data_IF_918148425333
#
_entry.id   IF_918148425333
#
_cell.length_a   1.000
_cell.length_b   1.000
_cell.length_c   1.000
_cell.angle_alpha   90.00
_cell.angle_beta   90.00
_cell.angle_gamma   90.00
#
_symmetry.space_group_name_H-M   'P 1'
#
loop_
_entity.id
_entity.type
_entity.pdbx_description
1 polymer ?
#
# COMPACT_ATOMS: atom_id res chain seq x y z
N UNK A 1 -12.47 7.41 -32.40
CA UNK A 1 -12.31 8.32 -31.40
C UNK A 1 -13.55 8.95 -31.38
N UNK A 2 -14.72 8.72 -31.15
CA UNK A 2 -15.70 9.95 -30.78
C UNK A 2 -16.48 10.54 -29.73
N UNK A 3 -15.12 10.48 -28.24
CA UNK A 3 -15.77 10.53 -26.84
C UNK A 3 -15.34 12.23 -26.59
N UNK A 4 -14.02 12.63 -27.54
CA UNK A 4 -13.41 13.90 -26.83
C UNK A 4 -14.54 15.27 -26.73
N UNK A 5 -15.62 14.87 -28.21
CA UNK A 5 -16.46 16.25 -27.59
C UNK A 5 -17.41 16.31 -26.26
N UNK A 6 -18.03 15.15 -25.76
CA UNK A 6 -18.50 15.27 -25.39
C UNK A 6 -17.60 15.34 -23.90
N UNK A 7 -16.75 15.19 -23.72
CA UNK A 7 -15.80 14.75 -22.52
C UNK A 7 -16.19 16.22 -21.26
N UNK A 8 -16.80 17.46 -21.59
CA UNK A 8 -16.95 18.62 -20.70
C UNK A 8 -18.24 18.03 -20.23
N UNK A 9 -19.12 17.29 -21.13
CA UNK A 9 -20.26 17.18 -20.45
C UNK A 9 -20.47 16.12 -19.39
N UNK A 10 -19.76 14.71 -20.14
CA UNK A 10 -19.45 13.59 -19.48
C UNK A 10 -18.73 14.24 -17.71
N UNK A 11 -17.72 15.08 -17.77
CA UNK A 11 -17.44 15.31 -16.61
C UNK A 11 -18.20 16.13 -15.47
N UNK A 12 -19.23 16.64 -16.44
CA UNK A 12 -20.06 17.36 -15.59
C UNK A 12 -21.11 17.30 -15.12
N UNK A 13 -21.74 16.09 -15.83
CA UNK A 13 -22.51 15.12 -15.12
C UNK A 13 -22.25 13.65 -14.09
N UNK A 14 -20.72 13.27 -14.28
CA UNK A 14 -20.23 12.84 -13.14
C UNK A 14 -19.95 13.77 -12.10
N UNK A 15 -19.54 14.55 -11.74
CA UNK A 15 -19.14 15.62 -10.77
C UNK A 15 -20.58 15.51 -10.18
N UNK A 16 -21.77 15.97 -10.77
CA UNK A 16 -23.22 16.43 -10.26
C UNK A 16 -23.61 14.68 -9.37
N UNK A 17 -23.21 13.67 -10.07
CA UNK A 17 -23.41 12.35 -9.63
C UNK A 17 -22.91 12.03 -8.52
N UNK A 18 -21.56 12.36 -8.22
CA UNK A 18 -21.08 12.38 -7.10
C UNK A 18 -21.56 12.92 -5.31
N UNK A 19 -22.60 13.37 -5.95
CA UNK A 19 -23.45 14.09 -4.56
C UNK A 19 -24.85 13.31 -4.31
N UNK A 20 -24.84 12.38 -6.01
CA UNK A 20 -26.48 11.71 -5.37
C UNK A 20 -26.07 10.89 -4.26
N UNK A 21 -27.68 10.69 -3.47
CA UNK A 21 -28.60 10.05 -3.00
C UNK A 21 -28.00 8.58 -2.66
N UNK A 22 -27.40 8.21 -3.66
CA UNK A 22 -27.57 6.82 -4.11
C UNK A 22 -26.16 6.27 -4.22
N UNK A 23 -25.72 5.41 -3.10
CA UNK A 23 -24.18 5.18 -2.92
C UNK A 23 -23.21 4.35 -4.20
N UNK A 24 -24.48 3.77 -5.10
CA UNK A 24 -24.09 3.21 -6.12
C UNK A 24 -23.77 4.00 -7.48
N UNK A 25 -24.61 4.63 -7.59
CA UNK A 25 -24.50 6.31 -8.50
C UNK A 25 -23.18 6.76 -8.37
N UNK A 26 -22.86 7.22 -6.93
CA UNK A 26 -21.94 8.22 -7.02
C UNK A 26 -20.17 7.33 -6.64
N UNK A 27 -20.31 5.66 -6.22
CA UNK A 27 -19.17 4.79 -6.76
C UNK A 27 -19.10 4.82 -8.28
N UNK A 28 -20.27 4.74 -8.99
CA UNK A 28 -20.05 4.43 -10.38
C UNK A 28 -19.04 5.53 -10.80
N UNK A 29 -19.89 6.83 -10.37
CA UNK A 29 -19.23 7.89 -11.07
C UNK A 29 -17.94 8.54 -11.08
N UNK A 30 -17.98 7.94 -9.65
CA UNK A 30 -15.95 8.42 -9.62
C UNK A 30 -15.31 7.42 -10.06
N UNK A 31 -15.02 6.14 -10.19
CA UNK A 31 -14.66 5.11 -10.94
C UNK A 31 -14.64 5.74 -12.61
N UNK A 32 -15.76 6.20 -13.44
CA UNK A 32 -16.01 7.49 -14.41
C UNK A 32 -15.25 8.14 -14.56
N UNK A 33 -15.27 9.16 -13.70
CA UNK A 33 -14.67 10.48 -13.89
C UNK A 33 -12.88 10.11 -13.83
N UNK A 34 -12.67 9.08 -12.80
CA UNK A 34 -10.72 8.27 -12.61
C UNK A 34 -10.84 8.01 -14.15
N UNK A 35 -11.30 7.38 -14.67
CA UNK A 35 -11.17 7.10 -16.18
C UNK A 35 -11.08 8.04 -17.57
N UNK A 36 -12.07 8.89 -17.79
CA UNK A 36 -12.56 9.99 -18.26
C UNK A 36 -11.29 11.28 -17.88
N UNK A 37 -10.45 11.03 -16.87
CA UNK A 37 -9.57 12.55 -16.61
C UNK A 37 -8.10 12.29 -17.43
N UNK A 38 -8.06 10.57 -18.06
CA UNK A 38 -7.25 10.52 -19.00
C UNK A 38 -6.62 11.08 -20.32
N UNK A 39 -8.39 11.09 -20.28
CA UNK A 39 -8.50 12.13 -21.93
C UNK A 39 -9.04 13.61 -21.55
N UNK A 40 -8.63 14.57 -20.92
CA UNK A 40 -9.02 15.37 -20.61
C UNK A 40 -7.40 16.39 -20.84
N UNK A 41 -7.63 17.22 -21.43
CA UNK A 41 -6.43 18.36 -21.51
C UNK A 41 -6.71 19.67 -20.31
N UNK A 42 -7.20 19.40 -19.39
CA UNK A 42 -7.70 20.68 -18.33
C UNK A 42 -7.70 19.69 -16.96
N UNK A 43 -7.09 19.29 -16.38
CA UNK A 43 -7.03 18.69 -15.14
C UNK A 43 -6.50 19.36 -14.08
N UNK A 44 -6.69 20.22 -13.56
CA UNK A 44 -6.25 21.43 -12.30
C UNK A 44 -7.72 21.99 -11.83
N UNK A 45 -8.62 22.65 -13.19
CA UNK A 45 -9.88 22.28 -13.10
C UNK A 45 -10.80 21.61 -11.66
N UNK A 46 -10.72 20.33 -12.35
CA UNK A 46 -11.29 19.71 -12.16
C UNK A 46 -10.56 18.93 -10.95
N UNK A 47 -9.14 18.96 -10.13
CA UNK A 47 -8.65 18.62 -9.11
C UNK A 47 -8.89 19.49 -8.31
N UNK A 48 -9.06 20.32 -8.25
CA UNK A 48 -9.16 21.61 -7.58
C UNK A 48 -11.14 22.02 -7.44
N UNK A 49 -12.05 21.63 -8.50
CA UNK A 49 -13.31 21.49 -7.36
C UNK A 49 -13.80 20.36 -6.85
N UNK A 50 -13.10 19.20 -6.85
CA UNK A 50 -12.97 17.98 -5.94
C UNK A 50 -12.58 18.40 -4.84
N UNK A 51 -11.35 19.23 -4.86
CA UNK A 51 -11.04 19.65 -3.35
C UNK A 51 -11.52 20.64 -2.35
N UNK A 52 -12.49 21.54 -3.11
CA UNK A 52 -13.37 22.23 -2.44
C UNK A 52 -14.59 21.89 -2.31
N UNK A 53 -14.91 20.55 -3.60
CA UNK A 53 -16.17 19.90 -2.66
C UNK A 53 -15.87 18.68 -1.32
N UNK A 54 -15.14 18.25 -1.50
CA UNK A 54 -14.45 17.58 -0.47
C UNK A 54 -14.14 18.10 0.85
N UNK A 55 -14.37 19.74 1.26
CA UNK A 55 -14.39 20.38 2.49
C UNK A 55 -16.07 20.54 3.02
N UNK A 56 -17.13 20.32 2.24
CA UNK A 56 -18.10 20.38 2.33
C UNK A 56 -19.30 19.27 2.81
N UNK A 57 -18.63 18.53 2.20
CA UNK A 57 -19.01 17.03 2.56
C UNK A 57 -19.50 16.13 3.17
N UNK A 58 -20.82 15.48 3.21
CA UNK A 58 -21.00 14.14 4.34
C UNK A 58 -20.28 13.15 4.00
N UNK A 59 -20.47 12.30 4.79
CA UNK A 59 -19.63 10.96 4.74
C UNK A 59 -19.37 10.05 3.72
N UNK A 60 -21.15 10.08 2.82
CA UNK A 60 -20.74 9.54 2.16
C UNK A 60 -20.53 10.03 0.18
N UNK A 61 -20.47 11.72 0.39
CA UNK A 61 -20.01 12.11 -0.43
C UNK A 61 -18.09 12.14 -0.73
N UNK A 62 -18.19 12.45 0.67
CA UNK A 62 -16.76 12.17 1.00
C UNK A 62 -15.87 11.16 0.33
N UNK A 63 -16.71 10.47 0.80
CA UNK A 63 -15.85 8.91 0.13
C UNK A 63 -16.08 8.88 -1.39
N UNK A 64 -17.01 9.50 -1.96
CA UNK A 64 -17.18 9.53 -3.47
C UNK A 64 -16.09 10.45 -3.95
N UNK A 65 -15.92 11.28 -3.46
CA UNK A 65 -14.96 12.18 -4.09
C UNK A 65 -13.50 11.86 -3.94
N UNK A 66 -13.21 11.36 -2.67
CA UNK A 66 -11.98 10.73 -2.66
C UNK A 66 -11.37 9.67 -3.44
N UNK A 67 -12.37 9.06 -3.48
CA UNK A 67 -12.39 7.83 -4.51
C UNK A 67 -12.17 8.55 -5.85
N UNK A 68 -12.79 9.30 -6.38
CA UNK A 68 -12.37 10.12 -7.88
C UNK A 68 -11.46 10.24 -8.05
N UNK A 69 -10.69 11.47 -6.94
CA UNK A 69 -9.53 12.40 -6.84
C UNK A 69 -8.04 11.15 -6.84
N UNK A 70 -8.81 10.16 -6.60
CA UNK A 70 -7.68 8.87 -6.59
C UNK A 70 -7.57 8.21 -7.87
N UNK A 71 -9.07 8.47 -8.28
CA UNK A 71 -8.99 8.05 -9.70
C UNK A 71 -8.22 8.99 -10.96
N UNK A 72 -8.44 10.43 -10.51
CA UNK A 72 -8.13 11.15 -11.70
C UNK A 72 -6.49 11.51 -11.52
N UNK A 73 -6.13 11.53 -10.17
CA UNK A 73 -4.79 11.94 -9.98
C UNK A 73 -3.50 10.21 -10.61
N UNK A 74 -4.77 9.06 -9.99
CA UNK A 74 -3.75 8.04 -10.75
C UNK A 74 -3.58 7.78 -12.27
N UNK A 75 -4.35 8.65 -13.19
CA UNK A 75 -4.43 8.45 -14.69
C UNK A 75 -3.96 10.09 -15.05
N UNK A 76 -4.12 10.82 -14.80
CA UNK A 76 -3.62 12.20 -15.27
C UNK A 76 -3.35 13.10 -13.88
N UNK A 77 -2.41 12.47 -13.17
CA UNK A 77 -1.43 13.06 -12.10
C UNK A 77 -0.30 14.19 -12.68
N UNK A 78 0.34 13.46 -13.38
CA UNK A 78 1.21 13.93 -14.20
C UNK A 78 1.24 15.42 -14.91
N UNK A 79 -0.41 15.67 -15.45
CA UNK A 79 -0.68 17.13 -16.20
C UNK A 79 -1.27 17.87 -15.00
N UNK A 80 -1.72 17.41 -14.00
CA UNK A 80 -1.89 18.81 -12.89
C UNK A 80 -0.83 19.54 -12.58
N UNK A 81 -0.66 20.56 -12.15
CA UNK A 81 0.05 21.71 -12.26
C UNK A 81 0.83 21.56 -10.92
N UNK A 82 2.10 22.02 -10.47
CA UNK A 82 2.95 22.39 -8.78
C UNK A 82 1.64 22.42 -7.80
N UNK A 83 0.86 23.72 -8.31
CA UNK A 83 0.64 24.57 -6.85
C UNK A 83 -1.11 23.96 -6.80
N UNK A 84 -1.89 23.21 -7.96
CA UNK A 84 -2.22 22.02 -7.55
C UNK A 84 -2.13 21.02 -6.56
N UNK A 85 -0.61 20.53 -7.16
CA UNK A 85 -0.49 19.33 -5.91
C UNK A 85 0.03 19.89 -4.97
N UNK A 86 0.21 20.88 -4.86
CA UNK A 86 0.76 21.69 -3.44
C UNK A 86 -1.05 21.86 -2.51
N UNK A 87 -1.93 22.09 -3.06
CA UNK A 87 -2.92 22.33 -2.68
C UNK A 87 -3.64 20.66 -1.73
N UNK A 88 -3.65 19.69 -3.09
CA UNK A 88 -3.58 18.21 -2.75
C UNK A 88 -3.01 17.91 -1.44
N UNK A 89 -1.59 18.46 -1.65
CA UNK A 89 -0.76 17.65 -0.37
C UNK A 89 -1.52 18.22 0.92
N UNK A 90 -1.35 19.39 0.70
CA UNK A 90 -2.03 20.87 2.35
C UNK A 90 -3.61 19.95 2.81
N UNK A 91 -4.36 19.78 1.39
CA UNK A 91 -5.75 19.23 2.42
C UNK A 91 -5.61 17.89 2.72
N UNK A 92 -4.71 16.93 2.10
CA UNK A 92 -4.66 15.34 2.51
C UNK A 92 -3.91 14.95 3.38
N UNK A 93 -2.65 15.95 3.93
CA UNK A 93 -2.24 15.65 5.50
C UNK A 93 -3.05 16.06 6.79
N UNK A 94 -4.35 16.82 6.29
CA UNK A 94 -5.03 16.75 7.77
C UNK A 94 -6.10 15.60 7.45
N UNK A 95 -6.45 14.82 6.55
CA UNK A 95 -7.25 14.03 6.32
C UNK A 95 -6.62 12.73 6.91
N UNK A 96 -5.34 12.30 6.74
CA UNK A 96 -4.39 11.28 7.16
C UNK A 96 -4.59 10.57 8.17
N UNK A 97 -5.00 11.86 9.87
CA UNK A 97 -5.82 11.50 11.14
C UNK A 97 -6.55 11.41 11.02
N UNK A 98 -7.62 11.10 10.31
CA UNK A 98 -8.97 11.47 10.12
C UNK A 98 -9.76 10.08 11.18
N UNK A 99 -10.71 10.49 11.79
CA UNK A 99 -11.33 9.31 12.78
C UNK A 99 -11.84 8.26 11.67
N UNK A 100 -12.92 8.47 10.84
CA UNK A 100 -13.03 7.46 9.93
C UNK A 100 -11.78 6.96 8.90
N UNK A 101 -12.05 5.48 9.25
CA UNK A 101 -11.02 4.59 8.57
C UNK A 101 -10.96 4.79 6.93
N UNK A 102 -11.96 4.83 6.24
CA UNK A 102 -11.66 4.58 4.85
C UNK A 102 -11.29 6.72 4.20
N UNK A 103 -11.51 7.46 5.18
CA UNK A 103 -10.95 8.83 4.80
C UNK A 103 -9.27 8.32 4.86
N UNK A 104 -8.86 8.10 5.90
CA UNK A 104 -7.73 8.05 6.01
C UNK A 104 -6.97 6.91 5.00
N UNK A 105 -7.60 5.97 4.83
CA UNK A 105 -7.04 4.85 3.72
C UNK A 105 -6.61 5.66 2.42
N UNK A 106 -8.22 6.28 1.50
CA UNK A 106 -8.09 6.87 0.85
C UNK A 106 -7.17 8.29 0.81
N UNK A 107 -6.59 8.83 1.35
CA UNK A 107 -5.93 10.25 1.63
C UNK A 107 -4.84 10.05 1.79
N UNK A 108 -4.31 8.09 2.26
CA UNK A 108 -2.67 8.14 2.14
C UNK A 108 -2.65 7.42 0.70
N UNK A 109 -3.53 7.07 0.43
CA UNK A 109 -4.09 6.20 -1.03
C UNK A 109 -3.59 7.02 -2.06
N UNK A 110 -4.06 8.43 -1.99
CA UNK A 110 -3.91 9.76 -3.18
C UNK A 110 -2.32 10.37 -2.81
N UNK A 111 -1.56 10.41 -1.46
CA UNK A 111 -0.59 11.07 -0.98
C UNK A 111 0.38 10.57 -1.45
N UNK A 112 0.56 9.15 -1.50
CA UNK A 112 1.34 7.94 -2.53
C UNK A 112 1.49 8.13 -3.86
N UNK A 113 0.34 8.37 -4.27
CA UNK A 113 0.13 8.79 -5.78
C UNK A 113 0.54 9.58 -6.27
N UNK A 114 0.51 10.49 -5.72
CA UNK A 114 1.15 12.42 -5.49
C UNK A 114 2.55 12.35 -5.66
N UNK A 115 3.29 11.38 -4.35
CA UNK A 115 4.12 11.76 -4.42
C UNK A 115 5.15 11.32 -5.55
N UNK A 116 5.09 10.31 -6.40
CA UNK A 116 5.36 10.73 -7.63
C UNK A 116 5.97 11.94 -8.46
N UNK A 117 5.64 13.00 -8.15
CA UNK A 117 5.73 14.37 -8.21
C UNK A 117 6.51 15.26 -7.48
N UNK A 118 6.39 15.13 -6.09
CA UNK A 118 6.59 15.42 -5.20
C UNK A 118 8.53 15.88 -5.45
N UNK A 119 8.40 17.33 -5.17
CA UNK A 119 10.31 17.55 -4.98
C UNK A 119 10.94 17.01 -3.68
N UNK A 120 11.72 17.34 -3.72
CA UNK A 120 12.71 16.60 -2.40
C UNK A 120 12.22 17.28 -1.09
N UNK A 121 12.28 18.30 -1.23
CA UNK A 121 11.96 19.05 0.07
C UNK A 121 10.16 18.87 0.80
N UNK A 122 9.89 18.84 0.13
CA UNK A 122 8.05 18.51 -0.10
C UNK A 122 8.09 17.04 0.99
N UNK A 123 9.07 16.30 -0.17
CA UNK A 123 8.84 14.49 0.34
C UNK A 123 9.32 14.57 1.51
N UNK A 124 10.87 15.37 2.09
CA UNK A 124 11.21 15.34 3.39
C UNK A 124 10.38 16.22 4.66
N UNK A 125 9.45 17.03 4.11
CA UNK A 125 8.52 17.42 5.04
C UNK A 125 7.55 15.91 4.96
N UNK A 126 6.86 15.56 4.18
CA UNK A 126 5.56 14.77 4.73
C UNK A 126 6.30 13.47 5.20
N UNK A 127 7.83 13.13 5.06
CA UNK A 127 8.06 11.78 5.96
C UNK A 127 8.53 12.30 7.24
N UNK A 128 8.72 13.81 7.46
CA UNK A 128 9.13 13.96 9.06
C UNK A 128 7.66 13.84 9.47
N UNK A 129 6.87 14.53 8.85
CA UNK A 129 5.29 14.49 9.47
C UNK A 129 4.80 12.83 10.14
N UNK A 130 5.06 12.02 8.79
CA UNK A 130 4.25 10.77 9.44
C UNK A 130 5.43 10.01 10.06
N UNK A 131 6.45 10.34 10.55
CA UNK A 131 7.58 9.91 11.30
C UNK A 131 6.87 10.50 12.75
N UNK A 132 6.32 11.99 13.10
CA UNK A 132 5.81 12.58 14.06
C UNK A 132 4.00 11.70 14.74
N UNK A 133 3.67 11.22 13.36
CA UNK A 133 2.67 11.30 13.69
C UNK A 133 2.32 9.15 14.37
N UNK A 134 3.13 8.48 14.32
CA UNK A 134 3.78 7.13 14.22
C UNK A 134 4.17 6.92 15.49
N UNK A 135 4.34 7.78 16.38
CA UNK A 135 4.60 8.28 17.96
C UNK A 135 3.43 8.83 18.84
N UNK A 136 2.35 8.95 17.75
CA UNK A 136 1.32 9.41 18.39
C UNK A 136 0.01 9.12 19.40
N UNK A 137 -0.55 9.42 20.65
CA UNK A 137 -1.39 8.77 21.21
C UNK A 137 -2.58 8.21 20.57
N UNK A 138 -3.09 8.88 19.52
CA UNK A 138 -3.76 8.24 18.63
C UNK A 138 -3.73 7.27 17.64
N UNK A 139 -4.82 6.06 18.06
CA UNK A 139 -4.23 5.20 16.72
C UNK A 139 -4.90 5.72 15.57
N UNK A 140 -5.56 6.55 15.63
CA UNK A 140 -5.97 7.11 14.37
C UNK A 140 -4.61 7.93 12.89
N UNK A 141 -3.92 8.13 14.09
CA UNK A 141 -3.09 9.29 13.59
C UNK A 141 -2.07 8.31 13.00
N UNK A 142 -1.43 7.24 13.94
CA UNK A 142 -0.77 6.00 13.79
C UNK A 142 -0.85 5.23 12.78
N UNK A 143 -2.26 4.73 12.90
CA UNK A 143 -2.68 4.17 11.58
C UNK A 143 -2.49 4.70 9.93
N UNK A 144 -3.12 6.38 10.21
CA UNK A 144 -2.80 7.28 8.65
C UNK A 144 -0.85 7.06 8.56
N UNK A 145 -0.51 7.53 9.52
CA UNK A 145 0.76 7.88 9.35
C UNK A 145 1.61 5.87 8.41
N UNK A 146 1.26 5.07 8.86
CA UNK A 146 1.90 3.68 8.43
C UNK A 146 0.52 3.05 7.47
N UNK A 147 -0.23 3.86 7.02
CA UNK A 147 -0.90 3.76 5.33
C UNK A 147 -0.09 4.56 4.73
N UNK A 148 -0.09 5.67 4.63
CA UNK A 148 0.95 6.78 4.01
C UNK A 148 1.98 6.07 3.46
N UNK A 149 3.04 5.79 4.50
CA UNK A 149 4.32 4.72 4.49
C UNK A 149 4.03 3.91 3.53
N UNK A 150 2.94 2.70 3.93
CA UNK A 150 3.14 1.99 2.90
C UNK A 150 2.72 2.55 1.73
N UNK A 151 1.93 3.39 1.21
CA UNK A 151 1.66 3.85 0.06
C UNK A 151 2.74 4.94 -1.10
N UNK A 152 3.44 5.51 -0.14
CA UNK A 152 4.81 5.59 -0.71
C UNK A 152 5.56 4.66 -1.17
N UNK A 153 5.37 3.71 -0.07
CA UNK A 153 6.49 2.69 -0.80
C UNK A 153 6.00 1.74 -1.90
N UNK A 154 4.84 2.32 -2.12
CA UNK A 154 4.00 1.27 -3.67
C UNK A 154 4.55 2.27 -4.87
N UNK A 155 4.33 3.70 -4.46
CA UNK A 155 4.23 4.48 -5.84
C UNK A 155 5.47 5.57 -6.04
N UNK A 156 6.28 5.58 -5.16
CA UNK A 156 7.83 6.13 -4.90
C UNK A 156 8.88 5.53 -4.13
N UNK A 157 9.38 4.40 -4.32
CA UNK A 157 10.07 3.50 -3.35
C UNK A 157 11.62 4.37 -3.39
N UNK A 158 11.99 4.68 -4.46
CA UNK A 158 13.18 5.05 -4.61
C UNK A 158 13.59 6.10 -4.00
N UNK A 159 12.89 7.08 -4.11
CA UNK A 159 12.85 8.63 -3.11
C UNK A 159 12.89 8.62 -1.52
N UNK A 160 11.99 7.90 -1.29
CA UNK A 160 12.12 7.17 -0.33
C UNK A 160 13.20 6.25 0.76
N UNK A 161 13.47 5.16 -0.06
CA UNK A 161 14.87 4.57 0.15
C UNK A 161 16.18 5.46 0.43
N UNK A 162 16.17 6.34 -0.72
CA UNK A 162 17.18 7.11 -0.79
C UNK A 162 17.07 8.45 0.09
N UNK A 163 15.93 9.08 0.69
CA UNK A 163 15.81 9.90 1.96
C UNK A 163 16.95 9.80 2.70
N UNK A 164 17.19 10.68 3.69
CA UNK A 164 18.20 11.21 4.76
C UNK A 164 16.98 10.68 6.15
N UNK A 165 15.72 10.88 6.00
CA UNK A 165 14.60 9.89 6.46
C UNK A 165 14.41 8.26 6.72
N UNK A 166 15.01 7.65 5.73
CA UNK A 166 14.56 6.68 5.65
C UNK A 166 15.13 5.90 6.75
N UNK A 167 16.01 5.95 7.60
CA UNK A 167 15.84 5.05 8.92
C UNK A 167 15.16 5.63 9.99
N UNK A 168 14.31 6.91 10.05
CA UNK A 168 12.96 7.16 11.12
C UNK A 168 11.83 6.22 10.46
N UNK A 169 11.86 6.32 8.99
CA UNK A 169 10.62 4.99 8.68
C UNK A 169 10.92 3.49 8.60
N UNK A 170 11.93 2.98 8.55
CA UNK A 170 12.14 1.80 9.13
C UNK A 170 12.09 1.59 10.54
N UNK A 171 12.61 2.54 11.75
CA UNK A 171 11.94 2.64 12.86
C UNK A 171 10.15 2.19 13.49
N UNK A 172 9.48 3.21 12.22
CA UNK A 172 8.18 3.86 12.31
C UNK A 172 7.42 2.12 11.66
N UNK A 173 7.81 1.63 11.06
CA UNK A 173 7.18 0.29 10.58
C UNK A 173 7.62 -0.89 11.41
N UNK A 174 8.69 -0.80 12.16
CA UNK A 174 9.71 -1.66 13.36
C UNK A 174 8.54 -1.59 14.47
N UNK A 175 8.52 -0.36 14.89
CA UNK A 175 7.37 -0.07 16.14
C UNK A 175 5.63 -0.48 15.76
N UNK A 176 5.26 -0.24 14.41
CA UNK A 176 3.84 -0.49 14.14
C UNK A 176 3.62 -1.42 14.30
N UNK A 177 4.30 -3.01 14.00
CA UNK A 177 4.44 -4.29 13.93
C UNK A 177 4.25 -4.65 15.85
N UNK A 178 4.49 -3.50 16.87
CA UNK A 178 4.21 -3.93 17.94
C UNK A 178 2.70 -3.43 18.73
N UNK A 179 2.22 -2.53 17.59
CA UNK A 179 1.46 -1.77 18.30
C UNK A 179 0.03 -2.45 18.51
N UNK A 180 -1.01 -2.47 19.57
CA UNK A 180 -2.45 -3.17 20.00
C UNK A 180 -3.02 -3.43 19.26
N UNK A 181 -3.30 -2.55 17.66
CA UNK A 181 -4.15 -2.60 16.61
C UNK A 181 -3.51 -3.31 15.66
N UNK A 182 -4.33 -4.49 15.32
CA UNK A 182 -3.82 -5.50 14.37
C UNK A 182 -3.64 -5.21 12.65
N UNK A 183 -4.48 -3.42 12.32
CA UNK A 183 -4.19 -3.33 11.05
C UNK A 183 -3.23 -2.46 11.34
N UNK A 184 -2.52 -1.42 12.27
CA UNK A 184 -1.27 -1.39 11.93
C UNK A 184 -0.03 -2.40 11.48
N UNK A 185 -0.06 -3.33 12.57
CA UNK A 185 0.83 -4.36 12.54
C UNK A 185 0.65 -4.91 10.95
N UNK A 186 -0.88 -5.28 10.19
CA UNK A 186 -0.93 -5.56 9.29
C UNK A 186 0.00 -4.68 8.00
N UNK A 187 -0.75 -3.10 7.93
CA UNK A 187 -0.42 -1.90 7.05
C UNK A 187 1.63 -2.28 7.25
N UNK A 188 1.65 -2.24 7.96
CA UNK A 188 3.16 -1.93 8.61
C UNK A 188 4.00 -3.41 7.45
N UNK A 189 3.54 -4.63 7.55
CA UNK A 189 4.15 -5.83 7.09
C UNK A 189 3.93 -5.83 5.99
N UNK A 190 2.85 -5.15 5.59
CA UNK A 190 2.61 -5.08 3.95
C UNK A 190 3.82 -3.78 3.57
N UNK A 191 3.97 -2.78 4.27
CA UNK A 191 4.93 -1.90 3.96
C UNK A 191 6.22 -2.38 3.62
N UNK A 192 6.87 -3.16 4.94
CA UNK A 192 8.30 -4.14 4.83
C UNK A 192 8.32 -4.97 3.43
N UNK A 193 7.62 -5.45 3.16
CA UNK A 193 7.38 -6.66 1.98
C UNK A 193 7.28 -5.68 0.54
N UNK A 194 6.65 -4.30 0.50
CA UNK A 194 7.32 -3.52 -0.69
C UNK A 194 8.32 -3.03 -0.47
N UNK A 195 8.88 -2.61 0.37
CA UNK A 195 10.13 -1.98 0.39
C UNK A 195 11.25 -2.96 -0.01
N UNK A 196 11.49 -4.08 1.00
CA UNK A 196 12.05 -5.31 0.43
C UNK A 196 11.98 -5.97 -1.23
N UNK A 197 10.97 -5.89 -1.79
CA UNK A 197 10.57 -6.34 -3.05
C UNK A 197 11.35 -5.03 -3.96
N UNK A 198 11.41 -3.48 -3.29
CA UNK A 198 12.15 -3.01 -4.42
C UNK A 198 13.36 -2.85 -4.18
N UNK A 199 13.56 -3.10 -2.99
CA UNK A 199 15.46 -3.00 -2.51
C UNK A 199 16.11 -4.42 -3.74
N UNK A 200 15.53 -5.21 -3.83
CA UNK A 200 15.74 -6.76 -4.25
C UNK A 200 15.63 -6.42 -5.96
N UNK A 201 14.46 -5.87 -6.21
CA UNK A 201 14.53 -5.27 -7.57
C UNK A 201 15.43 -4.25 -8.26
N UNK A 202 15.81 -3.18 -7.65
CA UNK A 202 17.23 -2.10 -7.46
C UNK A 202 18.07 -3.10 -7.38
N UNK A 203 19.01 -3.67 -6.66
CA UNK A 203 20.00 -4.35 -6.90
C UNK A 203 19.84 -6.13 -6.23
N UNK A 204 19.75 -6.96 -7.21
CA UNK A 204 19.32 -8.18 -7.29
C UNK A 204 20.73 -8.93 -7.17
N UNK A 205 21.96 -8.40 -7.01
CA UNK A 205 22.86 -9.10 -6.74
C UNK A 205 22.92 -9.24 -5.35
N UNK A 206 22.44 -8.36 -4.48
CA UNK A 206 22.81 -8.12 -3.17
C UNK A 206 21.58 -9.20 -2.77
N UNK A 207 21.91 -10.41 -1.94
CA UNK A 207 21.18 -11.09 -1.45
C UNK A 207 21.06 -11.35 0.11
N UNK A 208 22.09 -10.37 0.66
CA UNK A 208 22.33 -10.21 2.05
C UNK A 208 21.68 -9.13 2.86
N UNK A 209 21.87 -7.95 2.25
CA UNK A 209 21.85 -7.06 3.01
C UNK A 209 20.31 -6.91 3.63
N UNK A 210 19.41 -7.18 3.56
CA UNK A 210 17.60 -7.45 3.79
C UNK A 210 17.75 -8.71 4.93
N UNK A 211 18.53 -9.13 5.35
CA UNK A 211 18.28 -10.17 6.80
C UNK A 211 17.45 -9.48 7.35
N UNK A 212 17.83 -8.43 7.89
CA UNK A 212 17.12 -7.28 9.12
C UNK A 212 15.11 -7.62 8.74
N UNK A 213 15.24 -6.76 6.99
CA UNK A 213 13.66 -7.04 7.41
C UNK A 213 13.37 -8.18 6.69
N UNK A 214 13.37 -8.93 6.45
CA UNK A 214 13.54 -10.50 6.31
C UNK A 214 12.82 -11.01 7.39
N UNK A 215 13.85 -10.98 8.92
CA UNK A 215 13.79 -11.23 9.74
C UNK A 215 12.32 -10.66 10.15
N UNK A 216 12.44 -9.28 10.51
CA UNK A 216 11.10 -8.92 10.45
C UNK A 216 9.76 -8.93 10.36
N UNK A 217 9.92 -9.40 9.10
CA UNK A 217 8.61 -9.94 8.44
C UNK A 217 8.37 -11.38 8.77
N UNK A 218 9.56 -12.31 9.05
CA UNK A 218 9.34 -13.06 9.82
C UNK A 218 8.43 -13.71 10.90
N UNK A 219 8.71 -12.84 12.09
CA UNK A 219 8.40 -12.51 13.61
C UNK A 219 6.31 -12.80 13.33
N UNK A 220 6.49 -11.38 12.14
CA UNK A 220 4.96 -10.78 11.67
C UNK A 220 4.04 -12.31 11.73
N UNK A 221 4.79 -13.74 11.26
CA UNK A 221 4.74 -15.06 10.55
C UNK A 221 3.64 -15.59 12.16
N UNK A 222 4.48 -15.04 13.52
CA UNK A 222 4.24 -15.88 14.59
C UNK A 222 3.05 -14.96 15.14
N UNK A 223 1.96 -13.63 14.89
CA UNK A 223 1.22 -12.81 15.09
C UNK A 223 -0.19 -13.57 15.09
N UNK A 224 -0.58 -13.11 16.21
CA UNK A 224 -2.23 -13.63 16.72
C UNK A 224 -2.72 -12.94 15.78
N UNK A 225 -2.91 -12.16 14.93
CA UNK A 225 -4.15 -12.25 13.20
C UNK A 225 -3.34 -12.81 12.38
N UNK A 226 -4.43 -13.68 12.20
CA UNK A 226 -4.44 -13.84 10.64
C UNK A 226 -4.05 -13.25 9.64
N UNK A 227 -4.27 -12.28 9.45
CA UNK A 227 -4.41 -11.75 8.80
C UNK A 227 -2.84 -10.48 8.26
N UNK A 228 -2.33 -10.74 9.41
CA UNK A 228 -1.13 -10.29 9.74
C UNK A 228 -0.19 -11.47 9.20
N UNK A 229 -0.03 -12.50 9.35
CA UNK A 229 0.38 -13.76 8.94
C UNK A 229 0.30 -14.00 7.80
N UNK A 230 -0.97 -13.94 7.37
CA UNK A 230 -1.04 -13.81 5.88
C UNK A 230 -0.58 -12.59 4.87
N UNK A 231 -0.62 -11.57 5.10
CA UNK A 231 0.54 -10.05 4.68
C UNK A 231 1.49 -10.76 4.89
N UNK A 232 2.61 -11.26 5.90
CA UNK A 232 3.83 -11.30 5.95
C UNK A 232 3.89 -12.55 5.10
N UNK A 233 3.46 -13.96 4.72
CA UNK A 233 3.83 -14.54 3.46
C UNK A 233 3.50 -14.64 2.27
N UNK A 234 2.28 -13.27 2.35
CA UNK A 234 2.56 -12.27 0.63
C UNK A 234 3.22 -11.99 0.28
N UNK A 235 4.14 -10.97 1.59
CA UNK A 235 5.40 -10.60 1.14
C UNK A 235 6.54 -11.18 0.99
N UNK A 236 7.09 -12.07 1.74
CA UNK A 236 7.80 -13.13 1.46
C UNK A 236 7.59 -14.07 -0.22
N UNK A 237 6.80 -14.33 -0.51
CA UNK A 237 6.57 -15.08 -1.45
C UNK A 237 6.75 -14.37 -2.83
N UNK A 238 6.13 -12.97 -2.50
CA UNK A 238 6.34 -11.92 -3.77
C UNK A 238 8.04 -12.11 -3.86
N UNK A 239 9.25 -11.69 -2.67
CA UNK A 239 10.23 -11.64 -2.96
C UNK A 239 10.90 -13.30 -3.21
N UNK A 240 10.48 -14.39 -3.30
CA UNK A 240 10.75 -15.24 -3.83
C UNK A 240 10.16 -15.29 -4.96
N UNK A 241 9.58 -15.01 -5.32
CA UNK A 241 9.05 -14.50 -7.25
C UNK A 241 10.08 -14.21 -7.72
N UNK A 242 10.65 -12.91 -6.69
CA UNK A 242 11.10 -11.96 -7.21
C UNK A 242 12.63 -12.86 -7.59
N UNK A 243 13.47 -12.69 -6.71
CA UNK A 243 14.45 -13.57 -6.29
C UNK A 243 14.16 -14.69 -5.70
N UNK A 244 14.54 -15.83 -5.87
CA UNK A 244 14.64 -17.46 -5.36
C UNK A 244 16.37 -16.98 -4.63
N UNK A 245 17.29 -16.65 -4.91
CA UNK A 245 18.32 -16.67 -4.14
C UNK A 245 18.02 -15.89 -2.97
N UNK A 246 17.53 -14.85 -2.76
CA UNK A 246 17.15 -13.80 -1.66
C UNK A 246 16.46 -14.72 -0.81
N UNK A 247 15.93 -15.53 -0.91
CA UNK A 247 15.46 -16.72 -0.19
C UNK A 247 15.61 -17.85 0.21
N UNK A 248 17.29 -18.09 -0.44
CA UNK A 248 17.44 -19.61 -0.35
C UNK A 248 18.18 -19.50 0.69
N UNK A 249 19.31 -17.97 0.93
CA UNK A 249 20.51 -17.81 1.68
C UNK A 249 20.14 -17.48 3.04
N UNK A 250 18.38 -16.99 3.14
CA UNK A 250 17.86 -16.88 4.03
C UNK A 250 16.60 -18.01 5.00
N UNK A 251 16.60 -19.41 4.54
CA UNK A 251 16.05 -20.43 4.62
C UNK A 251 15.97 -21.15 6.11
N UNK A 252 17.23 -20.91 7.23
CA UNK A 252 17.21 -21.31 8.23
C UNK A 252 15.96 -20.45 9.10
N UNK A 253 15.82 -19.20 8.64
CA UNK A 253 14.84 -18.34 9.40
C UNK A 253 13.75 -18.15 8.49
N UNK A 254 13.15 -18.17 7.74
CA UNK A 254 12.00 -18.55 6.76
C UNK A 254 11.48 -20.00 6.89
N UNK A 255 12.02 -20.97 6.05
CA UNK A 255 12.29 -22.40 6.61
C UNK A 255 10.59 -22.73 7.65
N UNK A 256 11.66 -22.75 9.10
CA UNK A 256 10.45 -23.17 10.29
C UNK A 256 9.21 -22.13 10.44
N UNK A 257 9.54 -21.03 9.98
CA UNK A 257 7.75 -20.18 10.13
C UNK A 257 7.07 -20.61 9.33
N UNK A 258 7.39 -20.67 8.05
CA UNK A 258 6.93 -21.28 7.01
C UNK A 258 6.59 -22.75 7.21
N UNK A 259 6.92 -23.56 7.61
CA UNK A 259 6.24 -24.95 8.30
C UNK A 259 5.38 -24.60 9.16
N UNK A 260 5.60 -23.80 10.15
CA UNK A 260 4.60 -23.89 11.18
C UNK A 260 3.41 -23.37 10.53
N UNK A 261 3.15 -22.22 9.29
CA UNK A 261 2.06 -21.63 8.94
C UNK A 261 1.28 -23.03 7.68
N UNK A 262 1.97 -23.65 7.46
CA UNK A 262 1.21 -24.52 6.79
C UNK A 262 0.29 -25.60 7.51
N UNK A 263 0.67 -25.43 9.00
CA UNK A 263 0.10 -26.12 10.06
C UNK A 263 -1.27 -24.95 10.57
N UNK A 264 -1.34 -23.76 10.01
CA UNK A 264 -1.64 -22.96 11.07
C UNK A 264 -3.53 -23.10 10.61
N UNK A 265 -4.24 -22.60 11.91
CA UNK A 265 -5.55 -23.22 12.15
C UNK A 265 -6.57 -22.15 11.34
N UNK A 266 -6.36 -21.02 10.41
CA UNK A 266 -6.74 -20.28 9.35
C UNK A 266 -6.31 -20.84 8.23
N UNK A 267 -7.81 -21.16 7.61
CA UNK A 267 -7.60 -22.19 6.07
C UNK A 267 -7.14 -20.93 5.31
N UNK A 268 -7.29 -19.50 4.89
CA UNK A 268 -6.46 -18.52 4.09
C UNK A 268 -4.62 -18.40 4.76
N UNK A 269 -4.41 -18.27 5.38
CA UNK A 269 -3.39 -18.78 6.07
C UNK A 269 -2.33 -19.41 5.52
N UNK A 270 -2.96 -20.86 5.36
CA UNK A 270 -2.38 -22.48 5.38
C UNK A 270 -2.42 -22.14 3.06
N UNK A 271 -3.46 -21.85 2.81
CA UNK A 271 -3.22 -21.57 1.18
C UNK A 271 -2.67 -20.20 0.95
N UNK A 272 -1.81 -19.16 1.87
CA UNK A 272 -0.94 -18.10 1.46
C UNK A 272 0.39 -18.69 1.47
N UNK A 273 0.15 -19.82 2.49
CA UNK A 273 1.95 -20.83 3.16
C UNK A 273 2.49 -21.63 1.82
N UNK A 274 0.80 -22.32 1.33
CA UNK A 274 1.72 -23.78 0.65
C UNK A 274 1.93 -22.39 -1.14
N UNK A 275 1.32 -21.22 -1.19
CA UNK A 275 1.40 -20.25 -2.59
C UNK A 275 2.96 -19.85 -2.00
N UNK A 276 3.23 -19.30 -1.11
CA UNK A 276 5.11 -19.35 -0.75
C UNK A 276 5.55 -20.27 -0.63
N UNK A 277 5.36 -21.36 -0.68
CA UNK A 277 6.36 -22.71 -0.67
C UNK A 277 6.77 -22.93 -1.67
N UNK A 278 6.03 -22.83 -2.84
CA UNK A 278 5.98 -23.49 -4.05
C UNK A 278 7.28 -22.29 -5.39
N UNK A 279 7.25 -21.02 -4.28
CA UNK A 279 7.62 -20.40 -4.99
C UNK A 279 8.96 -19.93 -4.08
N UNK A 280 9.52 -20.19 -2.89
CA UNK A 280 10.69 -20.03 -2.14
C UNK A 280 11.23 -22.02 -2.37
N UNK A 281 10.85 -22.44 -2.28
CA UNK A 281 11.15 -24.22 -3.58
C UNK A 281 11.55 -24.90 -4.56
N UNK A 282 11.45 -23.50 -5.59
CA UNK A 282 11.53 -23.91 -7.22
C UNK A 282 12.00 -24.96 -7.61
N UNK A 283 13.06 -26.03 -7.12
CA UNK A 283 13.44 -27.08 -7.87
C UNK A 283 12.92 -28.52 -7.53
N UNK A 284 11.98 -28.20 -6.48
CA UNK A 284 11.20 -29.45 -6.19
C UNK A 284 9.85 -30.01 -6.58
N UNK A 285 10.27 -30.41 -8.00
CA UNK A 285 9.23 -30.69 -8.98
C UNK A 285 7.71 -31.33 -8.55
N UNK A 286 8.12 -32.14 -7.40
CA UNK A 286 7.00 -32.53 -6.05
C UNK A 286 5.04 -31.01 -5.93
N UNK A 287 6.56 -29.96 -5.61
CA UNK A 287 5.60 -29.04 -5.13
C UNK A 287 4.48 -28.45 -6.44
N UNK A 288 4.85 -28.55 -7.65
CA UNK A 288 4.29 -28.53 -9.10
C UNK A 288 2.61 -29.19 -9.39
N UNK A 289 2.70 -30.21 -8.47
CA UNK A 289 1.81 -31.86 -8.51
C UNK A 289 0.80 -32.32 -7.61
N UNK A 290 0.83 -31.63 -6.69
CA UNK A 290 0.02 -32.16 -5.99
C UNK A 290 -0.15 -31.31 -4.62
N UNK A 291 -0.94 -30.51 -3.86
CA UNK A 291 -1.70 -30.05 -3.22
C UNK A 291 -1.75 -30.90 -2.19
N UNK A 292 -0.56 -31.63 -1.15
CA UNK A 292 -1.07 -32.26 -0.32
C UNK A 292 -0.02 -31.86 0.58
N UNK A 293 -0.45 -31.35 2.01
CA UNK A 293 0.42 -30.69 2.95
C UNK A 293 1.56 -31.84 3.86
N UNK A 294 1.40 -33.48 3.70
CA UNK A 294 2.18 -34.27 4.30
C UNK A 294 3.75 -34.33 3.72
N UNK A 295 3.90 -33.72 3.02
CA UNK A 295 4.89 -33.60 2.51
C UNK A 295 5.77 -32.75 2.51
N UNK A 296 5.32 -31.92 3.06
CA UNK A 296 6.15 -30.16 3.10
C UNK A 296 6.77 -30.79 4.49
N UNK A 297 6.02 -31.46 5.38
CA UNK A 297 6.52 -31.49 6.43
C UNK A 297 8.23 -32.58 6.88
N UNK A 298 7.86 -33.07 6.01
CA UNK A 298 9.55 -34.09 6.09
C UNK A 298 11.16 -33.84 5.68
N UNK A 299 10.73 -32.55 5.01
CA UNK A 299 11.95 -31.46 4.22
C UNK A 299 12.20 -30.41 5.88
N UNK A 300 11.24 -30.05 5.84
CA UNK A 300 10.89 -28.75 7.10
C UNK A 300 11.94 -29.07 8.10
N UNK A 301 12.03 -30.30 8.54
CA UNK A 301 13.02 -31.31 9.97
C UNK A 301 12.38 -31.28 10.78
N UNK A 302 10.37 -31.21 10.22
CA UNK A 302 9.27 -31.87 11.59
C UNK A 302 8.20 -33.10 11.16
#
# INVERSE_FOLDING_TARGET
>A
MTLRPFLPQLQTTFIKCLQDSTRTVRTSSAFALGKLSALSTRVDPLVSDLLSSLQASDAGVREAILTALKGVLKHAGKSVSDPVRVRVFSQLKDLIHHDEDQVRISAASILGITSQYMEEPQLDDLLELLSSLASSPSWESRHGSVLSISSLLRHNPSSVVTSRMFPSIMHCLKDALKDEKFPLRETSTKALGRLILHQIQSDPSETTANVDIISTIVSSLHDDSSEVRRRGLSALKAVAKASPPSIMVHISIIGPALAECLKDSSTPVRLAAERCAVHAFPDDKRYRQRSSCSKIYHRLGC
#
